data_IF_897998389794
#
_entry.id   IF_897998389794
#
_cell.length_a   1.000
_cell.length_b   1.000
_cell.length_c   1.000
_cell.angle_alpha   90.00
_cell.angle_beta   90.00
_cell.angle_gamma   90.00
#
_symmetry.space_group_name_H-M   'P 1'
#
loop_
_entity.id
_entity.type
_entity.pdbx_description
1 polymer ?
#
# COMPACT_ATOMS: atom_id res chain seq x y z
N UNK A 1 4.38 19.93 -7.59
CA UNK A 1 5.39 19.02 -8.48
C UNK A 1 4.69 19.22 -9.71
N UNK A 2 5.50 18.68 -10.98
CA UNK A 2 4.70 18.48 -12.09
C UNK A 2 4.49 17.19 -12.40
N UNK A 3 2.90 17.30 -13.46
CA UNK A 3 2.59 15.83 -13.44
C UNK A 3 2.35 15.69 -14.80
N UNK A 4 2.82 14.50 -15.31
CA UNK A 4 3.20 14.17 -17.22
C UNK A 4 2.27 13.13 -16.90
N UNK A 5 1.41 13.23 -18.34
CA UNK A 5 0.23 12.21 -18.60
C UNK A 5 1.11 10.89 -18.44
N UNK A 6 0.43 9.47 -18.56
CA UNK A 6 0.97 8.31 -18.59
C UNK A 6 -0.08 7.54 -19.00
N UNK A 7 0.00 6.69 -19.34
CA UNK A 7 -0.78 5.09 -19.61
C UNK A 7 -0.62 4.61 -18.41
N UNK A 8 -1.41 3.71 -18.21
CA UNK A 8 -1.21 2.53 -17.36
C UNK A 8 -0.32 1.64 -17.54
N UNK A 9 -0.25 0.62 -18.68
CA UNK A 9 0.88 -0.06 -19.35
C UNK A 9 2.45 0.74 -19.02
N UNK A 10 2.75 2.10 -19.72
CA UNK A 10 3.64 2.81 -19.24
C UNK A 10 3.85 2.88 -17.72
N UNK A 11 3.12 3.15 -16.75
CA UNK A 11 3.47 3.22 -15.48
C UNK A 11 3.96 2.01 -15.12
N UNK A 12 3.07 0.86 -14.97
CA UNK A 12 3.73 -0.23 -14.92
C UNK A 12 5.25 -0.36 -14.88
N UNK A 13 5.14 -0.66 -16.46
CA UNK A 13 6.31 -1.27 -16.69
C UNK A 13 7.48 -0.21 -16.05
N UNK A 14 7.35 1.50 -15.94
CA UNK A 14 7.98 2.23 -15.57
C UNK A 14 8.71 2.05 -13.72
N UNK A 15 7.30 1.62 -13.16
CA UNK A 15 7.26 1.14 -11.68
C UNK A 15 8.50 -0.23 -11.41
N UNK A 16 8.18 -0.91 -12.76
CA UNK A 16 8.65 -2.27 -12.22
C UNK A 16 9.90 -2.85 -12.86
N UNK A 17 10.64 -1.06 -13.53
CA UNK A 17 12.18 -0.98 -14.03
C UNK A 17 12.50 -0.45 -12.69
N UNK A 18 11.98 0.69 -12.32
CA UNK A 18 12.89 1.37 -10.77
C UNK A 18 12.95 0.12 -9.56
N UNK A 19 11.82 -0.26 -9.21
CA UNK A 19 11.37 -1.74 -8.60
C UNK A 19 12.78 -2.73 -8.49
N UNK A 20 13.15 -2.96 -9.66
CA UNK A 20 14.24 -4.07 -10.46
C UNK A 20 15.88 -3.41 -9.99
N UNK A 21 15.70 -2.37 -10.08
CA UNK A 21 17.20 -1.66 -9.56
C UNK A 21 17.22 -1.43 -8.24
N UNK A 22 16.24 -1.51 -7.62
CA UNK A 22 15.96 -1.03 -5.80
C UNK A 22 16.38 -1.78 -4.91
N UNK A 23 17.48 -1.47 -3.76
CA UNK A 23 17.97 -1.87 -3.16
C UNK A 23 17.55 -1.47 -1.60
N UNK A 24 17.45 -2.46 -0.75
CA UNK A 24 16.81 -2.01 0.79
C UNK A 24 18.05 -0.90 1.36
N UNK A 25 17.66 0.06 1.79
CA UNK A 25 18.10 1.40 2.66
C UNK A 25 18.80 0.64 3.63
N UNK A 26 18.32 -0.44 4.28
CA UNK A 26 18.88 -1.15 5.83
C UNK A 26 20.21 -1.52 5.44
N UNK A 27 20.54 -1.93 3.88
CA UNK A 27 21.05 -2.79 2.85
C UNK A 27 21.30 -4.18 3.48
N UNK A 28 19.65 -4.61 3.89
CA UNK A 28 19.53 -6.28 3.73
C UNK A 28 19.02 -6.23 2.00
N UNK A 29 18.73 -7.81 1.77
CA UNK A 29 18.15 -8.30 0.89
C UNK A 29 16.82 -7.66 0.42
N UNK A 30 16.10 -7.77 1.08
CA UNK A 30 14.79 -7.25 0.79
C UNK A 30 14.38 -5.90 0.45
N UNK A 31 13.92 -5.30 -0.69
CA UNK A 31 13.57 -3.94 -0.71
C UNK A 31 11.94 -3.91 -0.96
N UNK A 32 11.31 -3.06 0.02
CA UNK A 32 10.43 -2.74 0.22
C UNK A 32 9.33 -1.94 -0.31
N UNK A 33 7.98 -1.91 -0.94
CA UNK A 33 7.72 -1.19 -1.65
C UNK A 33 6.68 -0.95 -1.30
N UNK A 34 6.05 0.59 -0.86
CA UNK A 34 4.46 1.18 -0.86
C UNK A 34 3.84 1.26 -1.78
N UNK A 35 2.10 0.97 -2.03
CA UNK A 35 1.43 0.67 -2.85
C UNK A 35 0.39 2.01 -2.18
N UNK A 36 0.05 2.92 -1.77
CA UNK A 36 -0.89 4.05 -0.56
C UNK A 36 -1.79 4.31 -1.96
N UNK A 37 -2.79 4.32 -1.46
CA UNK A 37 -4.29 5.12 -1.86
C UNK A 37 -5.33 5.03 -1.28
N UNK A 38 -6.85 5.41 -1.58
CA UNK A 38 -8.31 5.33 -0.44
C UNK A 38 -8.03 3.83 -1.66
N UNK A 39 -9.21 3.05 -0.72
CA UNK A 39 -10.01 2.00 -1.81
C UNK A 39 -10.29 2.25 -2.91
N UNK A 40 -10.91 3.01 -3.15
CA UNK A 40 -11.52 3.57 -4.48
C UNK A 40 -10.23 4.21 -5.70
N UNK A 41 -9.01 3.97 -4.99
CA UNK A 41 -8.11 3.61 -5.85
C UNK A 41 -7.39 2.05 -6.55
N UNK A 42 -7.04 2.17 -7.91
CA UNK A 42 -6.99 0.90 -7.61
C UNK A 42 -5.21 0.31 -7.35
N UNK A 43 -4.84 0.40 -6.28
CA UNK A 43 -3.92 0.01 -5.35
C UNK A 43 -3.15 -1.50 -5.55
N UNK A 44 -4.48 -2.08 -5.61
CA UNK A 44 -3.61 -3.38 -5.60
C UNK A 44 -3.93 -4.32 -7.17
N UNK A 45 -4.79 -3.39 -8.03
CA UNK A 45 -4.63 -3.42 -9.26
C UNK A 45 -3.30 -3.12 -9.71
N UNK A 46 -2.70 -1.92 -9.22
CA UNK A 46 -0.86 -1.90 -9.75
C UNK A 46 -0.22 -2.68 -9.03
N UNK A 47 -0.31 -2.67 -7.57
CA UNK A 47 0.54 -3.78 -7.10
C UNK A 47 0.93 -4.67 -7.53
N UNK A 48 -0.14 -5.60 -8.25
CA UNK A 48 -0.25 -6.78 -8.93
C UNK A 48 0.71 -6.93 -10.47
N UNK A 49 0.25 -5.57 -10.99
CA UNK A 49 1.20 -5.50 -12.30
C UNK A 49 2.94 -4.83 -12.25
N UNK A 50 2.93 -4.35 -11.05
CA UNK A 50 4.26 -4.32 -10.34
C UNK A 50 4.73 -5.68 -10.36
N UNK A 51 3.98 -6.37 -9.71
CA UNK A 51 4.56 -7.83 -8.85
C UNK A 51 4.82 -8.73 -10.33
N UNK A 52 4.00 -8.75 -11.44
CA UNK A 52 4.03 -9.45 -12.57
C UNK A 52 5.20 -8.82 -13.63
N UNK A 53 5.89 -7.16 -13.66
CA UNK A 53 6.24 -6.94 -14.37
C UNK A 53 8.16 -7.23 -13.71
N UNK A 54 8.31 -7.45 -12.59
CA UNK A 54 9.64 -8.28 -11.45
C UNK A 54 9.34 -9.49 -11.44
N UNK A 55 8.18 -10.12 -11.98
CA UNK A 55 8.39 -11.93 -11.88
C UNK A 55 8.81 -11.91 -13.00
N UNK A 56 8.42 -11.70 -14.67
CA UNK A 56 8.68 -11.36 -15.71
C UNK A 56 10.46 -10.95 -16.04
N UNK A 57 10.87 -10.05 -14.87
CA UNK A 57 12.40 -9.96 -14.97
C UNK A 57 13.13 -11.32 -13.98
N UNK A 58 12.85 -12.26 -13.15
CA UNK A 58 13.21 -13.20 -12.73
C UNK A 58 13.31 -12.65 -10.90
N UNK A 59 12.08 -11.89 -10.36
CA UNK A 59 12.38 -11.07 -9.50
C UNK A 59 10.94 -12.15 -8.74
N UNK A 60 11.58 -12.75 -7.25
CA UNK A 60 10.54 -13.13 -6.18
C UNK A 60 9.59 -12.17 -5.85
N UNK A 61 8.44 -12.39 -5.83
CA UNK A 61 7.62 -10.83 -5.40
C UNK A 61 6.37 -11.30 -4.33
N UNK A 62 6.52 -10.93 -3.24
CA UNK A 62 5.35 -11.21 -2.71
C UNK A 62 4.52 -9.56 -2.16
N UNK A 63 2.93 -9.85 -2.58
CA UNK A 63 2.08 -8.44 -2.57
C UNK A 63 1.73 -8.82 -1.05
N UNK A 64 1.04 -7.99 -0.37
CA UNK A 64 0.40 -7.88 0.94
C UNK A 64 -0.65 -6.77 0.95
N UNK A 65 -1.68 -7.12 1.34
CA UNK A 65 -2.73 -6.38 1.72
C UNK A 65 -3.14 -5.82 2.76
N UNK A 66 -3.21 -4.26 3.36
CA UNK A 66 -3.30 -4.09 4.44
C UNK A 66 -5.07 -4.39 4.92
N UNK A 67 -5.81 -4.72 4.35
CA UNK A 67 -7.04 -5.65 4.54
C UNK A 67 -6.99 -6.95 4.88
N UNK A 68 -5.53 -7.83 4.92
CA UNK A 68 -5.35 -8.73 5.27
C UNK A 68 -4.97 -8.71 6.84
N UNK A 69 -4.77 -7.54 7.31
CA UNK A 69 -4.21 -6.97 8.86
C UNK A 69 -5.16 -6.03 9.45
N UNK A 70 -6.29 -5.96 9.15
CA UNK A 70 -7.62 -5.59 9.90
C UNK A 70 -7.81 -5.78 11.30
N UNK A 71 -8.17 -5.08 12.24
CA UNK A 71 -8.17 -5.33 13.62
C UNK A 71 -9.49 -6.00 13.80
N UNK A 72 -9.67 -6.78 14.58
CA UNK A 72 -10.88 -7.48 15.14
C UNK A 72 -12.10 -6.38 14.96
N UNK A 73 -13.42 -6.60 14.72
CA UNK A 73 -14.73 -5.49 15.01
C UNK A 73 -14.82 -5.10 15.60
N UNK A 74 -14.72 -5.52 17.03
CA UNK A 74 -14.52 -5.55 18.67
C UNK A 74 -13.99 -3.54 18.71
N UNK A 75 -12.72 -3.89 18.22
CA UNK A 75 -11.65 -2.62 18.61
C UNK A 75 -12.03 -1.78 16.99
N UNK A 76 -12.12 -2.07 15.69
CA UNK A 76 -12.54 -1.07 14.59
C UNK A 76 -13.81 -0.32 14.69
N UNK A 77 -14.68 -0.94 16.03
CA UNK A 77 -16.34 -0.75 15.73
C UNK A 77 -16.42 -0.03 17.17
N UNK A 78 -15.90 -0.35 18.21
CA UNK A 78 -15.70 0.49 19.31
C UNK A 78 -16.36 2.09 19.41
N UNK A 79 -16.17 2.70 18.65
CA UNK A 79 -16.83 4.04 18.81
C UNK A 79 -17.87 4.30 17.37
N UNK A 80 -18.29 3.06 17.03
CA UNK A 80 -19.07 3.05 15.72
C UNK A 80 -18.76 2.45 14.44
N UNK A 81 -19.43 1.62 13.88
CA UNK A 81 -19.30 1.37 12.43
C UNK A 81 -18.80 1.99 11.26
N UNK A 82 -18.97 3.67 11.68
CA UNK A 82 -18.67 4.15 10.67
C UNK A 82 -17.93 5.77 11.06
N UNK A 83 -16.84 5.47 12.11
CA UNK A 83 -16.36 6.27 12.85
C UNK A 83 -14.94 6.53 12.32
N UNK A 84 -14.66 7.87 11.59
CA UNK A 84 -13.74 8.34 10.92
C UNK A 84 -12.40 8.16 11.28
N UNK A 85 -12.64 8.32 12.69
CA UNK A 85 -11.15 8.74 13.77
C UNK A 85 -10.83 7.24 13.80
N UNK A 86 -11.50 6.34 13.99
CA UNK A 86 -11.23 4.79 14.01
C UNK A 86 -11.18 3.92 13.22
N UNK A 87 -11.81 4.88 11.80
CA UNK A 87 -11.14 4.41 10.58
C UNK A 87 -9.44 4.84 10.29
N UNK A 88 -9.43 5.63 10.43
CA UNK A 88 -8.15 6.75 10.50
C UNK A 88 -6.87 5.98 11.58
N UNK A 89 -7.03 5.85 12.29
CA UNK A 89 -6.15 5.86 13.74
C UNK A 89 -5.91 4.06 13.91
N UNK A 90 -7.04 3.67 13.69
CA UNK A 90 -7.28 2.21 14.90
C UNK A 90 -7.78 0.86 13.65
N UNK A 91 -8.00 1.32 12.52
CA UNK A 91 -8.28 0.00 12.03
C UNK A 91 -7.44 -0.99 11.12
N UNK A 92 -5.86 -0.53 10.83
CA UNK A 92 -5.09 -1.31 10.22
C UNK A 92 -4.46 -1.27 11.63
N UNK A 93 -3.94 -2.71 11.66
CA UNK A 93 -2.83 -3.36 13.13
C UNK A 93 -1.26 -2.95 11.73
N UNK A 94 -1.03 -1.60 12.55
CA UNK A 94 0.14 -1.73 12.37
C UNK A 94 1.03 -2.25 12.69
N UNK A 95 1.09 -2.14 13.93
CA UNK A 95 1.92 -3.45 14.82
C UNK A 95 2.05 -4.89 14.59
N UNK A 96 0.97 -5.53 13.80
CA UNK A 96 1.02 -6.95 13.26
C UNK A 96 2.18 -6.60 11.46
N UNK A 97 1.93 -5.34 10.65
CA UNK A 97 2.49 -5.53 9.69
C UNK A 97 4.11 -5.24 10.58
N UNK A 98 4.19 -4.49 10.96
CA UNK A 98 5.57 -4.09 11.64
C UNK A 98 6.30 -5.98 12.48
N UNK A 99 5.41 -6.37 12.86
CA UNK A 99 5.96 -7.50 13.83
C UNK A 99 6.09 -9.16 12.28
N UNK A 100 4.84 -8.91 11.50
CA UNK A 100 4.67 -9.98 10.56
C UNK A 100 5.10 -9.98 9.83
N UNK A 101 5.50 -8.45 8.77
CA UNK A 101 5.74 -8.39 7.27
C UNK A 101 7.07 -7.18 7.36
N UNK A 102 7.20 -6.46 7.56
CA UNK A 102 8.66 -6.24 7.61
C UNK A 102 9.76 -6.30 8.55
N UNK A 103 9.85 -6.44 9.44
CA UNK A 103 10.42 -6.98 11.20
C UNK A 103 11.17 -7.90 10.48
N UNK A 104 10.68 -9.02 9.82
CA UNK A 104 11.36 -10.51 9.07
C UNK A 104 12.01 -9.72 7.76
N UNK A 105 11.74 -8.66 7.22
CA UNK A 105 12.50 -8.28 6.37
C UNK A 105 14.13 -7.17 6.47
N UNK A 106 14.00 -7.08 7.74
CA UNK A 106 15.06 -6.19 8.28
C UNK A 106 16.66 -6.64 8.01
N UNK A 107 17.78 -6.26 7.85
CA UNK A 107 18.88 -6.64 8.01
C UNK A 107 19.38 -8.53 8.80
N UNK A 108 19.41 -8.79 8.11
CA UNK A 108 19.53 -10.05 9.42
C UNK A 108 18.47 -10.96 9.46
N UNK A 109 17.19 -10.42 9.44
CA UNK A 109 16.00 -10.93 9.11
C UNK A 109 15.98 -12.16 8.69
N UNK A 110 14.36 -12.71 8.86
CA UNK A 110 14.48 -14.14 8.46
C UNK A 110 13.84 -14.47 7.00
N UNK A 111 13.62 -13.29 6.33
CA UNK A 111 12.15 -13.26 5.26
C UNK A 111 10.66 -14.04 5.01
N UNK A 112 11.09 -14.42 6.41
CA UNK A 112 9.47 -15.08 6.75
C UNK A 112 8.47 -14.35 7.18
N UNK A 113 7.20 -13.86 5.81
CA UNK A 113 6.64 -13.11 5.57
C UNK A 113 5.08 -13.45 6.20
N UNK A 114 4.18 -13.12 7.07
CA UNK A 114 2.91 -13.57 7.32
C UNK A 114 1.79 -12.72 6.11
N UNK A 115 1.55 -13.83 5.30
CA UNK A 115 0.31 -12.90 4.10
C UNK A 115 -0.74 -12.41 4.49
N UNK A 116 -1.43 -12.83 5.59
CA UNK A 116 -2.50 -12.31 5.97
C UNK A 116 -2.68 -12.68 8.06
N UNK A 117 -3.25 -12.20 8.49
CA UNK A 117 -3.79 -11.99 10.10
C UNK A 117 -5.34 -12.38 10.26
N UNK A 118 -5.72 -11.34 9.60
CA UNK A 118 -7.13 -11.28 9.84
C UNK A 118 -8.10 -11.21 8.40
N UNK A 119 -9.22 -12.26 8.56
CA UNK A 119 -10.05 -12.43 7.29
C UNK A 119 -11.71 -11.29 7.51
N UNK A 120 -11.70 -10.08 6.91
CA UNK A 120 -12.60 -9.18 7.05
C UNK A 120 -14.15 -9.79 7.13
N UNK A 121 -14.66 -10.56 6.14
CA UNK A 121 -15.72 -11.10 5.70
C UNK A 121 -16.27 -11.96 7.09
N UNK A 122 -15.42 -13.10 7.76
CA UNK A 122 -15.59 -13.67 8.59
C UNK A 122 -15.69 -12.81 9.81
N UNK A 123 -14.65 -12.06 10.09
CA UNK A 123 -14.49 -11.67 11.45
C UNK A 123 -13.14 -12.19 12.05
N UNK A 124 -12.56 -13.03 11.38
CA UNK A 124 -12.22 -13.89 12.43
C UNK A 124 -10.08 -14.27 11.63
N UNK A 125 -9.28 -14.42 13.16
CA UNK A 125 -7.35 -14.61 12.57
C UNK A 125 -7.67 -15.53 11.57
N UNK A 126 -6.82 -15.68 10.40
CA UNK A 126 -6.70 -16.33 9.26
C UNK A 126 -5.48 -17.22 9.90
N UNK A 127 -5.16 -18.65 8.99
CA UNK A 127 -4.11 -19.39 9.45
C UNK A 127 -3.38 -19.79 8.26
N UNK A 128 -3.08 -18.46 7.64
CA UNK A 128 -2.14 -18.61 6.88
C UNK A 128 -0.84 -18.80 6.91
N UNK A 129 0.16 -19.82 6.55
CA UNK A 129 1.38 -20.47 6.67
C UNK A 129 2.44 -19.08 6.14
N UNK A 130 2.89 -18.77 6.93
CA UNK A 130 4.40 -17.67 7.02
C UNK A 130 4.74 -18.35 5.09
N UNK A 131 5.60 -17.35 4.40
CA UNK A 131 5.57 -17.76 3.31
C UNK A 131 7.21 -17.32 3.13
N UNK A 132 7.89 -17.69 2.13
CA UNK A 132 9.85 -17.27 2.59
C UNK A 132 9.80 -16.36 1.35
N UNK A 133 9.95 -15.10 1.61
CA UNK A 133 10.63 -14.35 0.68
C UNK A 133 12.62 -14.70 0.36
N UNK A 134 12.76 -14.75 -0.52
CA UNK A 134 14.37 -15.60 -0.74
C UNK A 134 15.07 -13.96 -0.84
N UNK A 135 16.23 -14.60 -0.71
CA UNK A 135 17.16 -13.29 -0.44
C UNK A 135 16.92 -12.40 -2.12
N UNK A 136 16.97 -11.07 -2.36
CA UNK A 136 16.82 -10.02 -3.44
C UNK A 136 15.60 -10.26 -3.82
N UNK A 137 14.36 -11.03 -3.18
CA UNK A 137 13.04 -10.61 -3.90
C UNK A 137 12.40 -9.43 -2.76
N UNK A 138 11.24 -8.76 -3.80
CA UNK A 138 10.65 -7.41 -3.36
C UNK A 138 9.83 -7.88 -2.55
N UNK A 139 9.04 -7.41 -1.26
CA UNK A 139 7.78 -7.14 -1.14
C UNK A 139 7.20 -5.78 -1.50
N UNK A 140 5.93 -5.96 -2.12
CA UNK A 140 4.83 -4.76 -2.51
C UNK A 140 3.93 -5.05 -1.09
N UNK A 141 3.34 -3.74 -0.66
CA UNK A 141 2.88 -3.59 0.68
C UNK A 141 1.76 -2.91 0.19
N UNK A 142 0.38 -2.94 -0.48
CA UNK A 142 -0.99 -2.17 -0.61
C UNK A 142 -1.95 -1.51 0.07
N UNK A 143 -2.09 -0.83 -0.08
CA UNK A 143 -3.96 -0.09 0.89
C UNK A 143 -3.85 0.95 1.26
N UNK A 144 -4.73 1.67 2.06
CA UNK A 144 -4.75 2.93 2.13
C UNK A 144 -4.39 3.31 3.57
N UNK A 145 -3.67 4.37 3.92
CA UNK A 145 -3.07 5.10 5.18
C UNK A 145 -1.83 4.18 5.32
N UNK A 146 -0.92 4.25 4.44
CA UNK A 146 0.03 3.51 4.90
C UNK A 146 1.65 4.33 5.09
N UNK A 147 0.98 5.63 5.15
CA UNK A 147 2.33 6.97 5.58
C UNK A 147 2.08 7.66 6.75
N UNK A 148 2.96 7.92 7.60
CA UNK A 148 2.94 8.15 9.13
C UNK A 148 3.07 7.07 10.00
N UNK A 149 3.33 6.12 9.62
CA UNK A 149 3.95 4.60 10.24
C UNK A 149 5.47 4.89 10.60
N UNK A 150 5.79 5.57 10.32
CA UNK A 150 7.38 4.82 9.99
C UNK A 150 7.87 3.41 9.32
N UNK A 151 6.91 2.77 8.33
CA UNK A 151 7.32 1.85 7.67
C UNK A 151 8.73 1.86 6.88
N UNK A 152 9.34 0.77 6.92
CA UNK A 152 10.66 0.96 6.40
C UNK A 152 10.43 0.88 4.23
N UNK A 153 9.70 1.80 3.88
CA UNK A 153 9.22 1.71 2.48
C UNK A 153 11.07 1.86 1.50
N UNK A 154 11.67 1.00 0.69
CA UNK A 154 12.44 1.81 -0.14
C UNK A 154 11.79 2.82 -1.47
N UNK A 155 10.79 2.60 -2.04
CA UNK A 155 10.39 2.92 -2.97
C UNK A 155 8.34 3.21 -2.41
N UNK A 156 7.96 4.41 -2.46
CA UNK A 156 6.93 4.88 -2.51
C UNK A 156 5.80 4.89 -3.78
N UNK A 157 4.85 4.39 -3.79
CA UNK A 157 3.78 4.56 -4.55
C UNK A 157 2.50 5.41 -4.29
N UNK A 158 2.01 6.55 -4.34
CA UNK A 158 0.76 7.09 -3.64
C UNK A 158 -0.52 7.29 -4.97
N UNK A 159 -1.41 6.95 -4.60
CA UNK A 159 -2.97 6.72 -6.19
C UNK A 159 -3.67 8.16 -5.49
N UNK A 160 -3.13 8.82 -5.98
CA UNK A 160 -4.31 10.39 -5.28
C UNK A 160 -5.39 10.29 -5.71
N UNK A 161 -6.39 10.90 -5.72
CA UNK A 161 -7.77 10.95 -6.35
C UNK A 161 -7.88 12.45 -5.48
N UNK A 162 -8.73 13.32 -6.19
CA UNK A 162 -8.98 14.67 -5.73
C UNK A 162 -10.16 14.54 -5.41
N UNK A 163 -10.35 15.40 -4.15
CA UNK A 163 -11.75 15.13 -2.87
C UNK A 163 -13.16 14.93 -3.63
N UNK A 164 -13.22 15.04 -5.28
CA UNK A 164 -14.43 14.72 -5.89
C UNK A 164 -14.59 14.08 -7.25
N UNK A 165 -13.06 13.33 -6.73
CA UNK A 165 -13.27 12.19 -7.85
C UNK A 165 -13.48 10.96 -6.46
N UNK A 166 -12.36 11.32 -5.58
CA UNK A 166 -12.88 9.98 -4.23
C UNK A 166 -14.03 10.34 -3.83
N UNK A 167 -15.15 10.95 -3.77
CA UNK A 167 -16.59 11.01 -3.44
C UNK A 167 -17.01 10.61 -3.99
N UNK A 168 -17.03 10.38 -5.72
CA UNK A 168 -18.01 10.15 -6.34
C UNK A 168 -17.69 8.51 -7.02
N UNK A 169 -16.43 8.30 -6.82
CA UNK A 169 -15.76 6.34 -6.59
C UNK A 169 -15.89 5.60 -5.26
N UNK A 170 -15.95 6.28 -4.44
CA UNK A 170 -16.58 5.74 -3.22
C UNK A 170 -17.98 5.66 -2.59
N UNK A 171 -18.46 4.33 -2.86
CA UNK A 171 -19.76 3.83 -2.71
C UNK A 171 -20.05 4.17 -1.43
N UNK A 172 -22.11 4.60 -1.75
CA UNK A 172 -22.09 5.49 -1.06
C UNK A 172 -22.19 4.60 0.72
N UNK A 173 -21.92 3.14 1.06
CA UNK A 173 -21.95 2.56 2.63
C UNK A 173 -20.36 2.90 3.03
N UNK A 174 -19.74 3.72 2.19
CA UNK A 174 -18.41 4.10 2.60
C UNK A 174 -17.95 5.33 2.25
N UNK A 175 -18.97 6.22 2.32
CA UNK A 175 -18.99 7.85 2.05
C UNK A 175 -18.41 8.03 3.62
N UNK A 176 -18.51 7.65 4.21
CA UNK A 176 -18.40 8.41 5.64
C UNK A 176 -16.80 8.11 6.13
N UNK A 177 -16.14 7.75 5.29
CA UNK A 177 -14.92 7.23 5.53
C UNK A 177 -13.39 8.76 5.01
N UNK A 178 -14.46 9.34 3.63
CA UNK A 178 -14.01 10.54 3.28
C UNK A 178 -13.07 11.50 4.21
N UNK A 179 -14.11 11.67 5.05
CA UNK A 179 -12.92 12.28 6.27
C UNK A 179 -12.25 11.78 6.88
N UNK A 180 -11.90 10.57 7.14
CA UNK A 180 -10.14 10.45 7.18
C UNK A 180 -8.93 10.41 6.43
N UNK A 181 -9.62 10.43 4.73
CA UNK A 181 -9.02 10.61 3.63
C UNK A 181 -8.63 12.05 3.60
N UNK A 182 -9.57 12.97 3.94
CA UNK A 182 -9.24 14.34 4.55
C UNK A 182 -8.15 14.57 5.35
N UNK A 183 -8.82 14.02 6.55
CA UNK A 183 -7.71 14.23 7.47
C UNK A 183 -5.72 13.59 7.33
N UNK A 184 -6.23 12.47 6.61
CA UNK A 184 -4.44 11.84 6.30
C UNK A 184 -3.72 12.78 5.14
N UNK A 185 -4.65 13.38 3.80
CA UNK A 185 -4.29 14.65 2.99
C UNK A 185 -3.45 16.13 4.03
N UNK A 186 -4.53 16.82 4.78
CA UNK A 186 -3.80 17.36 6.11
C UNK A 186 -3.03 17.13 7.04
N UNK A 187 -2.49 16.01 7.60
CA UNK A 187 -1.89 15.49 8.37
C UNK A 187 -0.53 15.05 8.11
N UNK A 188 -0.75 14.19 7.14
CA UNK A 188 0.76 13.45 6.08
C UNK A 188 0.99 13.66 5.21
N UNK A 189 0.32 14.59 4.51
CA UNK A 189 0.67 14.77 3.07
C UNK A 189 1.37 13.64 2.09
N UNK A 190 0.45 12.70 1.60
CA UNK A 190 1.14 11.38 1.08
C UNK A 190 1.68 12.08 0.17
N UNK A 191 0.93 13.06 -0.88
CA UNK A 191 1.09 13.81 -2.05
C UNK A 191 2.53 14.52 -1.98
N UNK A 192 3.33 14.79 -1.12
CA UNK A 192 4.47 15.60 -0.82
C UNK A 192 5.53 14.29 -0.03
N UNK A 193 5.25 12.92 0.48
CA UNK A 193 6.04 12.14 1.53
C UNK A 193 6.06 11.18 0.02
N UNK A 194 5.60 10.66 -0.88
CA UNK A 194 5.72 9.67 -1.98
C UNK A 194 7.04 10.05 -2.68
N UNK A 195 7.76 9.08 -3.02
CA UNK A 195 8.91 9.29 -4.01
C UNK A 195 8.09 9.08 -5.45
N UNK A 196 6.80 8.69 -5.86
CA UNK A 196 6.15 8.78 -6.96
C UNK A 196 4.83 9.04 -6.75
N UNK A 197 3.83 10.22 -7.38
CA UNK A 197 2.54 10.48 -6.56
C UNK A 197 1.97 10.35 -8.57
N UNK A 198 0.77 9.06 -8.10
CA UNK A 198 0.12 9.08 -9.52
C UNK A 198 -1.16 9.69 -9.33
N UNK A 199 -1.52 11.22 -10.35
CA UNK A 199 -3.28 11.17 -10.05
C UNK A 199 -4.00 10.42 -10.78
N UNK A 200 -4.67 9.79 -10.11
CA UNK A 200 -5.69 8.67 -10.71
C UNK A 200 -7.44 9.19 -10.78
N UNK A 201 -7.62 10.17 -10.68
CA UNK A 201 -9.01 10.82 -10.78
C UNK A 201 -9.58 10.26 -11.97
N UNK A 202 -9.49 9.50 -13.02
CA UNK A 202 -10.09 8.81 -13.55
C UNK A 202 -9.20 7.72 -14.57
N UNK A 203 -9.46 6.26 -14.46
CA UNK A 203 -8.53 5.21 -14.95
C UNK A 203 -7.93 5.45 -16.09
N UNK A 204 -8.98 6.00 -17.44
CA UNK A 204 -8.03 6.05 -18.37
C UNK A 204 -6.74 7.26 -18.73
N UNK A 205 -6.90 8.29 -17.61
CA UNK A 205 -6.36 9.34 -17.63
C UNK A 205 -5.29 9.76 -16.56
N UNK A 206 -4.19 8.91 -16.63
CA UNK A 206 -3.71 8.67 -15.15
C UNK A 206 -2.31 10.15 -15.69
N UNK A 207 -1.65 10.81 -14.60
CA UNK A 207 -0.38 11.80 -14.25
C UNK A 207 0.12 11.40 -13.62
N UNK A 208 1.29 11.31 -13.61
CA UNK A 208 2.41 10.75 -12.46
C UNK A 208 3.28 12.05 -11.90
N UNK A 209 4.13 11.97 -11.47
CA UNK A 209 5.27 12.37 -11.33
C UNK A 209 6.52 12.47 -11.69
N UNK A 210 6.86 11.14 -12.70
CA UNK A 210 7.92 10.74 -13.04
C UNK A 210 8.23 9.00 -12.25
N UNK A 211 9.37 8.79 -12.37
CA UNK A 211 10.49 7.61 -12.05
C UNK A 211 10.76 8.34 -10.40
N UNK A 212 10.96 7.67 -9.65
CA UNK A 212 11.93 8.00 -8.46
C UNK A 212 13.56 8.49 -9.18
N UNK A 213 13.94 9.75 -7.96
CA UNK A 213 15.12 9.78 -8.39
C UNK A 213 16.29 9.10 -8.28
#
# INVERSE_FOLDING_TARGET
>A
MRLEAISWERLTDALARSADELKAADGGPWPKIAVDGAPAAPTGELATTIAEGLRARGRSVHVVSTQGFLRPASLRYEYGKRDPDTYYSGWFDTGALWREVFGPLEAGGSGRVLPDLWDPVTDRATRSPYQRLPDGGVLIVQGPLLFGHWFPFDLSVHLRLSAGALQRRTGTDEQWTLSAFQRYEEEVAPAETADVVVRADHPGHLAWSGPPA
#
